data_IF_689044463284
#
_entry.id   IF_689044463284
#
_cell.length_a   1.000
_cell.length_b   1.000
_cell.length_c   1.000
_cell.angle_alpha   90.00
_cell.angle_beta   90.00
_cell.angle_gamma   90.00
#
_symmetry.space_group_name_H-M   'P 1'
#
loop_
_entity.id
_entity.type
_entity.pdbx_description
1 polymer ?
#
# COMPACT_ATOMS: atom_id res chain seq x y z
N UNK A 1 33.34 -25.99 -24.07
CA UNK A 1 33.18 -26.98 -22.56
C UNK A 1 31.78 -27.17 -22.11
N UNK A 2 31.68 -28.14 -21.89
CA UNK A 2 30.07 -28.56 -21.08
C UNK A 2 30.63 -28.41 -19.28
N UNK A 3 29.39 -27.92 -18.96
CA UNK A 3 30.06 -27.88 -17.32
C UNK A 3 29.79 -29.49 -17.02
N UNK A 4 30.40 -29.54 -15.80
CA UNK A 4 30.30 -30.66 -14.77
C UNK A 4 29.28 -31.19 -14.25
N UNK A 5 28.68 -32.53 -13.84
CA UNK A 5 27.65 -32.82 -13.36
C UNK A 5 27.39 -31.56 -11.70
N UNK A 6 28.49 -31.70 -11.02
CA UNK A 6 28.44 -31.08 -9.75
C UNK A 6 29.01 -29.33 -9.90
N UNK A 7 28.79 -28.58 -10.98
CA UNK A 7 28.72 -27.29 -11.61
C UNK A 7 27.36 -27.41 -12.02
N UNK A 8 26.79 -28.53 -12.72
CA UNK A 8 25.27 -28.23 -12.80
C UNK A 8 24.34 -28.10 -11.58
N UNK A 9 24.75 -29.16 -10.06
CA UNK A 9 24.23 -29.42 -9.55
C UNK A 9 24.34 -28.39 -8.17
N UNK A 10 25.02 -27.50 -8.48
CA UNK A 10 25.63 -26.28 -7.84
C UNK A 10 24.79 -25.65 -7.99
N UNK A 11 24.65 -24.76 -9.40
CA UNK A 11 24.09 -24.27 -10.43
C UNK A 11 22.68 -23.93 -9.89
N UNK A 12 21.91 -25.62 -9.74
CA UNK A 12 20.31 -25.69 -9.76
C UNK A 12 20.13 -25.22 -8.22
N UNK A 13 21.34 -25.88 -7.02
CA UNK A 13 20.66 -25.09 -6.25
C UNK A 13 20.71 -23.74 -5.55
N UNK A 14 21.97 -22.95 -6.64
CA UNK A 14 21.75 -21.38 -6.39
C UNK A 14 20.63 -20.95 -6.91
N UNK A 15 19.95 -21.97 -7.63
CA UNK A 15 19.21 -20.97 -8.45
C UNK A 15 17.41 -21.45 -7.74
N UNK A 16 17.70 -22.53 -6.98
CA UNK A 16 16.46 -23.17 -5.98
C UNK A 16 16.78 -21.78 -4.79
N UNK A 17 17.49 -21.75 -4.46
CA UNK A 17 17.85 -20.66 -3.06
C UNK A 17 17.30 -19.49 -3.74
N UNK A 18 17.86 -18.75 -4.99
CA UNK A 18 17.77 -17.24 -5.63
C UNK A 18 16.14 -17.22 -5.58
N UNK A 19 15.36 -18.23 -6.03
CA UNK A 19 13.49 -18.38 -5.93
C UNK A 19 13.20 -17.89 -4.79
N UNK A 20 13.42 -19.18 -3.71
CA UNK A 20 13.15 -19.40 -2.34
C UNK A 20 12.89 -17.49 -1.69
N UNK A 21 14.41 -16.80 -2.38
CA UNK A 21 14.34 -15.38 -2.10
C UNK A 21 13.85 -14.79 -2.64
N UNK A 22 13.40 -14.76 -4.30
CA UNK A 22 12.17 -13.63 -4.39
C UNK A 22 10.80 -14.19 -3.88
N UNK A 23 10.40 -15.10 -3.72
CA UNK A 23 8.97 -15.64 -3.31
C UNK A 23 9.14 -15.19 -1.97
N UNK A 24 9.99 -14.90 -0.56
CA UNK A 24 10.05 -14.21 0.36
C UNK A 24 9.89 -12.59 0.42
N UNK A 25 10.68 -11.86 -0.87
CA UNK A 25 11.23 -10.62 -0.93
C UNK A 25 9.09 -10.42 -1.43
N UNK A 26 8.04 -11.07 -2.24
CA UNK A 26 7.10 -10.71 -2.56
C UNK A 26 6.73 -11.03 -1.21
N UNK A 27 6.56 -11.31 -0.41
CA UNK A 27 5.27 -11.80 0.43
C UNK A 27 6.04 -10.91 1.89
N UNK A 28 7.38 -9.97 2.33
CA UNK A 28 7.23 -8.80 2.62
C UNK A 28 7.07 -7.52 1.96
N UNK A 29 6.60 -7.36 0.59
CA UNK A 29 5.79 -6.98 -0.18
C UNK A 29 4.38 -6.14 0.09
N UNK A 30 3.88 -7.72 -0.13
CA UNK A 30 2.39 -7.56 -0.13
C UNK A 30 2.44 -7.64 1.85
N UNK A 31 3.11 -7.46 2.81
CA UNK A 31 3.05 -7.35 4.09
C UNK A 31 3.29 -6.10 4.03
N UNK A 32 4.39 -4.96 3.61
CA UNK A 32 4.09 -3.74 3.38
C UNK A 32 2.96 -3.07 3.06
N UNK A 33 2.05 -3.44 1.82
CA UNK A 33 1.18 -2.91 1.53
C UNK A 33 -0.13 -2.90 2.14
N UNK A 34 -0.41 -3.55 2.71
CA UNK A 34 -1.37 -3.85 3.76
C UNK A 34 -1.13 -3.16 5.07
N UNK A 35 0.27 -2.50 5.19
CA UNK A 35 0.59 -1.71 6.31
C UNK A 35 -0.32 -0.62 5.67
N UNK A 36 0.54 0.01 4.72
CA UNK A 36 0.01 1.38 3.98
C UNK A 36 -1.75 1.47 3.53
N UNK A 37 -2.37 0.24 3.43
CA UNK A 37 -3.94 -0.07 3.16
C UNK A 37 -4.32 0.60 4.46
N UNK A 38 -4.23 -0.34 5.78
CA UNK A 38 -4.45 0.36 6.67
C UNK A 38 -3.98 1.36 6.99
N UNK A 39 -2.73 2.50 6.91
CA UNK A 39 -2.84 3.42 7.70
C UNK A 39 -3.26 4.72 6.77
N UNK A 40 -4.37 4.26 5.46
CA UNK A 40 -4.53 4.95 4.25
C UNK A 40 -6.18 5.10 4.93
N UNK A 41 -6.33 4.19 5.28
CA UNK A 41 -7.87 3.81 5.68
C UNK A 41 -8.11 4.60 7.42
N UNK A 42 -7.21 4.85 7.95
CA UNK A 42 -6.95 5.37 9.52
C UNK A 42 -6.81 6.67 9.11
N UNK A 43 -6.07 7.37 7.92
CA UNK A 43 -6.14 8.56 7.61
C UNK A 43 -7.20 9.43 6.92
N UNK A 44 -7.77 8.89 6.54
CA UNK A 44 -9.30 8.93 5.67
C UNK A 44 -10.23 9.19 6.96
N UNK A 45 -10.31 8.09 7.58
CA UNK A 45 -11.20 8.42 8.50
C UNK A 45 -11.14 9.46 9.62
N UNK A 46 -10.31 9.87 9.80
CA UNK A 46 -9.74 10.98 10.67
C UNK A 46 -10.11 11.92 9.94
N UNK A 47 -9.46 12.25 8.72
CA UNK A 47 -10.57 13.65 7.89
C UNK A 47 -11.23 13.90 7.77
N UNK A 48 -12.36 12.41 7.67
CA UNK A 48 -13.83 12.59 7.62
C UNK A 48 -14.38 13.08 9.01
N UNK A 49 -13.45 12.77 9.92
CA UNK A 49 -13.68 13.16 11.10
C UNK A 49 -13.55 14.75 11.54
N UNK A 50 -12.33 15.47 10.95
CA UNK A 50 -11.85 16.59 11.13
C UNK A 50 -12.78 17.40 10.21
N UNK A 51 -13.41 17.14 8.70
CA UNK A 51 -14.41 17.96 8.12
C UNK A 51 -15.74 17.81 8.68
N UNK A 52 -15.96 16.90 9.63
CA UNK A 52 -17.42 17.24 10.27
C UNK A 52 -17.30 17.87 11.14
N UNK A 53 -16.15 17.90 11.72
CA UNK A 53 -16.20 18.92 13.08
C UNK A 53 -15.86 20.43 12.61
N UNK A 54 -15.15 20.76 11.83
CA UNK A 54 -15.14 21.64 11.05
C UNK A 54 -16.32 22.29 9.99
N UNK A 55 -17.24 21.11 9.26
CA UNK A 55 -18.37 21.61 9.01
C UNK A 55 -19.84 22.05 9.92
N UNK A 56 -19.40 21.50 11.04
CA UNK A 56 -20.25 22.26 12.35
C UNK A 56 -19.88 23.35 13.19
N UNK A 57 -18.60 23.32 12.88
CA UNK A 57 -18.36 24.76 13.50
C UNK A 57 -18.43 25.86 12.95
N UNK A 58 -18.19 25.99 11.69
CA UNK A 58 -18.74 26.68 10.62
C UNK A 58 -20.26 26.98 10.68
N UNK A 59 -21.17 25.45 10.54
CA UNK A 59 -22.46 26.13 10.83
C UNK A 59 -23.08 27.01 12.07
N UNK A 60 -22.43 26.05 13.15
CA UNK A 60 -22.72 26.96 14.76
C UNK A 60 -21.96 28.74 14.67
N UNK A 61 -21.10 29.10 13.72
CA UNK A 61 -20.69 30.71 13.81
C UNK A 61 -21.63 30.87 12.62
N UNK A 62 -22.61 30.22 11.43
CA UNK A 62 -23.41 31.00 10.67
C UNK A 62 -22.53 31.23 9.50
N UNK A 63 -21.37 30.67 9.24
CA UNK A 63 -20.37 30.77 7.62
C UNK A 63 -21.02 29.66 6.85
N UNK A 64 -21.30 30.32 5.84
CA UNK A 64 -21.31 29.29 4.94
C UNK A 64 -20.05 28.86 3.97
N UNK A 65 -20.16 27.18 4.09
CA UNK A 65 -18.81 26.77 3.26
C UNK A 65 -19.31 26.60 2.03
N UNK A 66 -18.65 26.46 0.66
CA UNK A 66 -18.41 25.86 -0.28
C UNK A 66 -18.23 24.44 0.11
N UNK A 67 -18.85 23.59 -0.35
CA UNK A 67 -18.76 22.36 -0.15
C UNK A 67 -17.81 21.66 -1.31
N UNK A 68 -16.72 21.47 -0.87
CA UNK A 68 -15.38 20.57 -1.37
C UNK A 68 -15.96 19.22 -1.60
N UNK A 69 -16.39 19.19 -3.02
CA UNK A 69 -16.88 17.90 -3.22
C UNK A 69 -15.31 16.90 -3.28
N UNK A 70 -15.68 15.65 -2.17
CA UNK A 70 -14.29 14.98 -1.86
C UNK A 70 -13.96 14.53 -3.27
N UNK A 71 -12.70 15.04 -3.81
CA UNK A 71 -11.68 14.83 -3.96
C UNK A 71 -11.11 13.05 -4.10
N UNK A 72 -11.62 12.33 -3.63
CA UNK A 72 -11.53 10.29 -3.47
C UNK A 72 -11.13 10.05 -4.53
N UNK A 73 -9.91 9.98 -5.28
CA UNK A 73 -9.78 8.84 -6.03
C UNK A 73 -7.80 8.89 -6.63
N UNK A 74 -7.67 9.24 -5.69
CA UNK A 74 -5.86 8.76 -5.78
C UNK A 74 -5.55 7.90 -4.77
N UNK A 75 -6.44 7.39 -3.99
CA UNK A 75 -5.89 6.19 -3.12
C UNK A 75 -6.67 4.89 -4.11
N UNK A 76 -7.22 5.00 -4.31
CA UNK A 76 -7.94 3.90 -5.24
C UNK A 76 -6.74 3.62 -6.66
N UNK A 77 -6.45 4.41 -6.85
CA UNK A 77 -5.14 4.12 -8.12
C UNK A 77 -3.95 3.28 -7.56
N UNK A 78 -3.81 3.18 -6.30
CA UNK A 78 -2.62 1.94 -5.60
C UNK A 78 -3.31 0.86 -5.42
N UNK A 79 -4.45 0.90 -5.05
CA UNK A 79 -5.00 -0.30 -5.22
C UNK A 79 -5.36 -1.39 -6.45
N UNK A 80 -4.94 -0.87 -7.22
CA UNK A 80 -4.78 -1.19 -8.75
C UNK A 80 -3.54 -1.57 -9.45
N UNK A 81 -3.09 -1.29 -8.30
CA UNK A 81 -1.70 -2.00 -9.07
C UNK A 81 -0.93 -3.40 -8.20
#
# INVERSE_FOLDING_TARGET
MALSKEQEDLYKKTMAEVKHQLEHLDEEVEKELQKVRKRLAELQESKKSLKMVYEGTAKLLGIELESEEDTGDEAASISKM
#
